data_IF_394880818712
#
_entry.id   IF_394880818712
#
_cell.length_a   1.000
_cell.length_b   1.000
_cell.length_c   1.000
_cell.angle_alpha   90.00
_cell.angle_beta   90.00
_cell.angle_gamma   90.00
#
_symmetry.space_group_name_H-M   'P 1'
#
loop_
_entity.id
_entity.type
_entity.pdbx_description
1 polymer ?
#
# COMPACT_ATOMS: atom_id res chain seq x y z
N UNK A 1 6.44 56.90 -10.80
CA UNK A 1 5.87 55.29 -12.08
C UNK A 1 4.94 54.31 -11.02
N UNK A 2 3.43 54.69 -11.72
CA UNK A 2 2.78 54.02 -10.38
C UNK A 2 1.91 52.64 -11.14
N UNK A 3 1.96 51.68 -11.03
CA UNK A 3 1.57 50.46 -11.64
C UNK A 3 0.12 49.98 -10.22
N UNK A 4 -0.87 49.62 -11.22
CA UNK A 4 -2.29 49.21 -10.47
C UNK A 4 -2.47 48.37 -11.06
N UNK A 5 -2.94 46.97 -10.18
CA UNK A 5 -3.24 45.96 -10.94
C UNK A 5 -4.62 45.55 -10.29
N UNK A 6 -5.47 45.85 -11.25
CA UNK A 6 -7.10 45.95 -10.72
C UNK A 6 -7.20 44.17 -10.07
N UNK A 7 -7.40 43.91 -8.93
CA UNK A 7 -7.97 42.21 -8.57
C UNK A 7 -9.92 42.97 -8.68
N UNK A 8 -10.25 42.03 -10.05
CA UNK A 8 -11.65 42.19 -10.38
C UNK A 8 -12.10 41.84 -9.72
N UNK A 9 -13.63 41.61 -8.96
CA UNK A 9 -14.28 41.33 -8.18
C UNK A 9 -15.50 40.36 -8.86
N UNK A 10 -15.47 39.15 -8.51
CA UNK A 10 -15.97 38.35 -8.78
C UNK A 10 -16.93 37.65 -8.02
N UNK A 11 -18.60 38.25 -7.70
CA UNK A 11 -19.08 38.05 -6.77
C UNK A 11 -19.96 36.48 -7.28
N UNK A 12 -19.74 35.65 -5.92
CA UNK A 12 -20.39 34.62 -5.78
C UNK A 12 -21.82 34.54 -5.74
N UNK A 13 -22.95 34.13 -6.35
CA UNK A 13 -24.15 33.66 -5.95
C UNK A 13 -24.18 32.80 -4.78
N UNK A 14 -24.63 32.50 -4.03
CA UNK A 14 -25.36 31.93 -3.11
C UNK A 14 -26.87 31.19 -3.50
N UNK A 15 -26.18 29.79 -3.63
CA UNK A 15 -27.55 29.03 -3.87
C UNK A 15 -27.79 28.26 -2.94
N UNK A 16 -28.93 28.42 -2.22
CA UNK A 16 -29.75 28.05 -1.38
C UNK A 16 -30.58 26.57 -2.04
N UNK A 17 -30.09 25.30 -1.43
CA UNK A 17 -31.11 24.16 -1.47
C UNK A 17 -32.03 23.53 0.03
N UNK A 18 -33.04 23.85 -0.59
CA UNK A 18 -33.95 23.44 0.48
C UNK A 18 -33.94 22.02 0.44
N UNK A 19 -33.88 21.57 2.20
CA UNK A 19 -33.78 20.19 2.44
C UNK A 19 -35.53 20.42 2.28
N UNK A 20 -36.00 19.15 1.64
CA UNK A 20 -37.45 18.64 1.42
C UNK A 20 -37.33 17.15 2.48
N UNK A 21 -37.46 16.85 3.79
CA UNK A 21 -37.97 15.64 4.02
C UNK A 21 -39.10 15.68 3.50
N UNK A 22 -38.82 13.85 2.64
CA UNK A 22 -40.03 13.02 2.52
C UNK A 22 -39.83 11.62 3.13
N UNK A 23 -40.54 11.29 3.80
CA UNK A 23 -40.43 10.05 4.73
C UNK A 23 -41.57 8.99 3.68
N UNK A 24 -40.81 8.05 3.39
CA UNK A 24 -41.47 7.19 2.71
C UNK A 24 -40.58 5.86 3.57
N UNK A 25 -41.98 5.08 4.40
CA UNK A 25 -42.01 3.62 4.83
C UNK A 25 -41.87 3.06 4.04
N UNK A 26 -40.67 2.38 4.08
CA UNK A 26 -40.86 0.93 3.20
C UNK A 26 -40.17 -0.50 3.83
N UNK A 27 -40.58 -1.36 4.39
CA UNK A 27 -40.43 -2.64 4.73
C UNK A 27 -39.18 -3.28 4.36
N UNK A 28 -38.50 -3.24 5.05
CA UNK A 28 -37.45 -4.84 4.80
C UNK A 28 -37.81 -5.77 4.76
N UNK A 29 -38.22 -6.93 3.60
CA UNK A 29 -37.90 -7.86 3.47
C UNK A 29 -36.52 -8.37 2.72
N UNK A 30 -35.80 -8.98 3.37
CA UNK A 30 -34.40 -9.41 3.52
C UNK A 30 -34.37 -10.81 2.46
N UNK A 31 -34.46 -11.08 1.21
CA UNK A 31 -33.76 -12.53 0.10
C UNK A 31 -32.92 -12.03 0.43
N UNK A 32 -31.31 -12.96 0.81
CA UNK A 32 -30.10 -12.96 0.56
C UNK A 32 -29.96 -14.03 -0.28
N UNK A 33 -29.21 -13.82 -1.49
CA UNK A 33 -28.38 -14.54 -2.10
C UNK A 33 -26.99 -14.50 -1.91
N UNK A 34 -26.85 -15.81 -2.00
CA UNK A 34 -25.38 -16.22 -1.68
C UNK A 34 -25.23 -17.39 -2.67
N UNK A 35 -24.37 -17.08 -3.59
CA UNK A 35 -23.83 -18.06 -5.05
C UNK A 35 -22.15 -18.73 -4.89
N UNK A 36 -22.88 -19.99 -4.97
CA UNK A 36 -21.90 -20.79 -5.98
C UNK A 36 -20.26 -21.49 -5.30
N UNK A 37 -20.29 -23.01 -5.35
CA UNK A 37 -19.41 -23.37 -5.72
C UNK A 37 -19.57 -25.29 -4.77
N UNK A 38 -19.68 -25.92 -5.05
CA UNK A 38 -18.84 -26.86 -6.61
C UNK A 38 -19.30 -27.82 -6.89
N UNK A 39 -18.88 -27.97 -8.06
CA UNK A 39 -18.83 -29.57 -9.03
C UNK A 39 -18.09 -30.70 -8.31
N UNK A 40 -19.19 -31.89 -8.95
CA UNK A 40 -18.49 -32.60 -9.91
C UNK A 40 -19.26 -34.00 -10.26
N UNK A 41 -19.31 -34.81 -11.78
CA UNK A 41 -19.91 -35.48 -12.49
C UNK A 41 -19.21 -36.95 -11.32
N UNK A 42 -19.79 -37.88 -11.01
CA UNK A 42 -19.47 -39.02 -11.78
C UNK A 42 -20.56 -40.53 -10.92
N UNK A 43 -21.39 -41.26 -12.45
CA UNK A 43 -21.68 -43.12 -11.83
C UNK A 43 -22.23 -42.93 -10.59
N UNK A 44 -23.57 -43.46 -10.59
CA UNK A 44 -23.36 -45.25 -10.22
C UNK A 44 -25.00 -45.52 -10.48
N UNK A 45 -25.32 -46.60 -11.86
CA UNK A 45 -25.67 -47.82 -11.26
C UNK A 45 -26.65 -47.54 -10.58
N UNK A 46 -28.24 -47.93 -11.82
CA UNK A 46 -28.68 -49.40 -11.59
C UNK A 46 -29.46 -50.19 -10.30
N UNK A 47 -30.72 -49.88 -10.31
CA UNK A 47 -31.80 -50.85 -9.70
C UNK A 47 -32.74 -51.32 -10.51
N UNK A 48 -33.01 -52.19 -11.13
CA UNK A 48 -34.47 -52.37 -12.01
C UNK A 48 -35.44 -53.12 -11.05
N UNK A 49 -36.77 -52.22 -10.71
CA UNK A 49 -37.90 -53.39 -11.27
C UNK A 49 -38.89 -53.23 -12.17
N UNK A 50 -38.73 -53.68 -13.14
CA UNK A 50 -39.48 -53.90 -14.76
C UNK A 50 -40.20 -55.38 -14.57
N UNK A 51 -41.64 -55.00 -14.27
CA UNK A 51 -42.50 -55.49 -14.32
C UNK A 51 -43.80 -55.43 -14.53
N UNK A 52 -44.89 -55.10 -15.34
CA UNK A 52 -45.21 -56.04 -16.73
C UNK A 52 -46.27 -55.48 -17.62
N UNK A 53 -45.99 -55.59 -18.91
CA UNK A 53 -47.06 -55.76 -19.52
C UNK A 53 -48.27 -54.82 -19.88
N UNK A 54 -48.05 -54.28 -21.53
CA UNK A 54 -49.01 -53.90 -22.54
C UNK A 54 -50.23 -55.02 -22.53
N UNK A 55 -51.63 -54.81 -22.25
CA UNK A 55 -52.66 -55.01 -22.93
C UNK A 55 -54.07 -54.84 -22.57
N UNK A 56 -54.26 -53.45 -23.47
CA UNK A 56 -56.04 -53.70 -23.12
C UNK A 56 -56.86 -54.31 -22.56
N UNK A 57 -57.94 -53.79 -21.84
CA UNK A 57 -59.63 -53.97 -22.70
C UNK A 57 -59.83 -52.44 -22.91
N UNK A 58 -60.55 -52.34 -24.15
CA UNK A 58 -61.25 -51.06 -24.59
C UNK A 58 -62.75 -51.22 -23.67
N UNK A 59 -63.42 -50.30 -23.02
CA UNK A 59 -64.63 -49.80 -22.85
C UNK A 59 -65.01 -48.92 -24.15
N UNK A 60 -65.88 -49.82 -25.39
CA UNK A 60 -66.22 -49.64 -26.53
C UNK A 60 -67.49 -48.35 -25.74
N UNK A 61 -67.32 -46.71 -25.93
CA UNK A 61 -68.14 -45.99 -25.73
C UNK A 61 -67.99 -45.14 -26.80
N UNK A 62 -68.32 -45.37 -28.42
CA UNK A 62 -68.59 -44.30 -28.97
C UNK A 62 -69.61 -43.43 -28.69
N UNK A 63 -69.05 -41.79 -28.49
CA UNK A 63 -69.60 -40.89 -28.17
C UNK A 63 -70.03 -40.98 -29.64
N UNK A 64 -71.32 -40.84 -30.26
CA UNK A 64 -72.12 -40.42 -31.01
C UNK A 64 -71.66 -38.83 -31.22
N UNK A 65 -71.25 -38.28 -32.40
CA UNK A 65 -71.03 -37.12 -32.86
C UNK A 65 -72.18 -36.74 -33.15
N UNK A 66 -73.18 -35.76 -32.38
CA UNK A 66 -73.78 -34.75 -32.18
C UNK A 66 -73.39 -33.69 -31.80
N UNK A 67 -72.27 -33.01 -32.63
CA UNK A 67 -71.61 -32.14 -32.12
C UNK A 67 -72.24 -30.91 -32.77
N UNK A 68 -72.89 -30.52 -32.98
CA UNK A 68 -73.79 -29.29 -33.53
C UNK A 68 -72.75 -28.27 -34.02
N UNK A 69 -73.25 -27.93 -35.48
CA UNK A 69 -71.45 -27.03 -36.52
C UNK A 69 -71.48 -26.22 -35.96
N UNK A 70 -71.77 -25.43 -34.51
CA UNK A 70 -71.63 -24.70 -34.12
C UNK A 70 -70.26 -24.69 -32.94
N UNK A 71 -70.68 -25.77 -32.44
CA UNK A 71 -69.40 -26.34 -30.55
C UNK A 71 -68.34 -26.75 -31.37
N UNK A 72 -68.46 -27.10 -32.77
CA UNK A 72 -66.86 -27.48 -33.70
C UNK A 72 -66.85 -26.14 -34.08
N UNK A 73 -67.15 -25.44 -34.64
CA UNK A 73 -66.55 -23.79 -34.56
C UNK A 73 -65.94 -23.05 -33.67
N UNK A 74 -66.38 -23.31 -32.36
CA UNK A 74 -66.42 -22.61 -31.09
C UNK A 74 -65.04 -22.93 -30.46
N UNK A 75 -64.78 -24.48 -30.89
CA UNK A 75 -63.56 -25.05 -30.50
C UNK A 75 -62.62 -25.18 -31.41
N UNK A 76 -62.71 -24.84 -32.46
CA UNK A 76 -61.80 -24.25 -33.83
C UNK A 76 -61.04 -23.21 -33.06
N UNK A 77 -62.03 -21.89 -33.03
CA UNK A 77 -61.77 -20.53 -32.84
C UNK A 77 -60.95 -20.58 -31.00
N UNK A 78 -61.47 -21.56 -30.15
CA UNK A 78 -60.83 -21.48 -29.07
C UNK A 78 -59.05 -21.86 -29.33
N UNK A 79 -59.10 -22.80 -30.43
CA UNK A 79 -57.56 -23.59 -30.31
C UNK A 79 -56.69 -22.79 -31.25
N UNK A 80 -57.39 -21.91 -31.99
CA UNK A 80 -56.76 -20.48 -32.50
C UNK A 80 -56.21 -19.26 -31.86
N UNK A 81 -56.99 -19.02 -30.81
CA UNK A 81 -56.85 -18.49 -30.00
C UNK A 81 -55.81 -18.71 -28.87
N UNK A 82 -55.48 -19.89 -28.32
CA UNK A 82 -54.77 -20.88 -27.53
C UNK A 82 -53.29 -20.35 -28.01
N UNK A 83 -53.61 -21.43 -29.77
CA UNK A 83 -52.20 -20.64 -30.71
C UNK A 83 -51.62 -19.49 -30.94
N UNK A 84 -52.91 -18.66 -30.51
CA UNK A 84 -52.35 -16.69 -30.61
C UNK A 84 -51.41 -16.91 -29.29
N UNK A 85 -52.23 -17.24 -28.00
CA UNK A 85 -51.58 -16.98 -27.26
C UNK A 85 -49.97 -17.48 -26.56
N UNK A 86 -50.05 -18.88 -27.59
CA UNK A 86 -48.74 -19.70 -27.13
C UNK A 86 -47.75 -18.66 -27.86
N UNK A 87 -48.00 -18.09 -29.39
CA UNK A 87 -46.67 -17.40 -30.06
C UNK A 87 -46.60 -16.23 -29.51
N UNK A 88 -47.53 -15.57 -28.09
CA UNK A 88 -47.50 -14.24 -27.81
C UNK A 88 -46.50 -14.82 -26.42
N UNK A 89 -47.03 -15.58 -25.87
CA UNK A 89 -46.50 -15.75 -24.82
C UNK A 89 -44.75 -16.66 -24.96
N UNK A 90 -44.59 -17.50 -26.18
CA UNK A 90 -43.27 -17.60 -26.77
C UNK A 90 -42.48 -16.21 -27.35
N UNK A 91 -43.13 -15.38 -27.95
CA UNK A 91 -42.21 -14.01 -28.27
C UNK A 91 -41.82 -13.75 -26.86
N UNK A 92 -42.47 -13.35 -25.75
CA UNK A 92 -41.89 -12.65 -24.84
C UNK A 92 -41.53 -13.46 -23.66
N UNK A 93 -41.56 -14.80 -23.88
CA UNK A 93 -40.17 -15.43 -23.32
C UNK A 93 -38.48 -14.93 -24.49
N UNK A 94 -38.73 -14.87 -25.49
CA UNK A 94 -37.70 -14.55 -26.00
C UNK A 94 -37.42 -13.46 -26.16
N UNK A 95 -38.10 -12.00 -25.95
CA UNK A 95 -37.83 -10.83 -25.66
C UNK A 95 -37.13 -10.76 -24.17
N UNK A 96 -37.52 -11.60 -23.05
CA UNK A 96 -37.26 -11.73 -22.00
C UNK A 96 -35.75 -12.62 -21.99
N UNK A 97 -35.83 -13.49 -22.63
CA UNK A 97 -34.43 -13.90 -22.72
C UNK A 97 -33.08 -13.20 -23.50
N UNK A 98 -33.69 -12.36 -24.83
CA UNK A 98 -32.30 -11.49 -25.57
C UNK A 98 -32.55 -10.33 -24.60
N UNK A 99 -33.14 -9.86 -23.50
CA UNK A 99 -33.11 -8.73 -22.67
C UNK A 99 -31.67 -9.34 -21.52
N UNK A 100 -32.34 -10.30 -20.96
CA UNK A 100 -31.32 -10.81 -20.19
C UNK A 100 -29.79 -11.25 -20.52
N UNK A 101 -29.47 -11.34 -21.90
CA UNK A 101 -28.71 -11.69 -22.33
C UNK A 101 -27.86 -10.98 -22.61
N UNK A 102 -28.41 -9.88 -22.62
CA UNK A 102 -27.62 -8.35 -22.88
C UNK A 102 -27.29 -7.43 -21.82
N UNK A 103 -27.97 -7.40 -21.02
CA UNK A 103 -28.12 -7.20 -19.50
C UNK A 103 -26.82 -7.79 -19.00
N UNK A 104 -26.79 -9.50 -18.84
CA UNK A 104 -25.56 -9.80 -18.63
C UNK A 104 -24.39 -9.74 -19.00
N UNK A 105 -24.33 -9.36 -20.70
CA UNK A 105 -22.68 -8.99 -21.47
C UNK A 105 -22.53 -7.63 -21.30
N UNK A 106 -23.49 -6.36 -20.61
CA UNK A 106 -23.31 -5.20 -20.73
C UNK A 106 -22.37 -5.65 -18.79
N UNK A 107 -23.28 -6.31 -18.20
CA UNK A 107 -22.59 -6.67 -16.52
C UNK A 107 -21.25 -6.93 -16.52
N UNK A 108 -20.72 -7.93 -17.80
CA UNK A 108 -19.53 -8.10 -17.69
C UNK A 108 -18.76 -7.42 -18.18
N UNK A 109 -18.98 -6.34 -19.05
CA UNK A 109 -18.32 -5.24 -19.66
C UNK A 109 -18.04 -4.59 -18.74
N UNK A 110 -18.89 -4.37 -17.83
CA UNK A 110 -18.55 -3.21 -16.50
C UNK A 110 -17.88 -3.87 -15.76
N UNK A 111 -17.46 -4.99 -14.71
CA UNK A 111 -16.97 -5.95 -14.57
C UNK A 111 -15.52 -5.62 -15.32
N UNK A 112 -15.36 -5.95 -16.44
CA UNK A 112 -13.91 -5.77 -16.73
C UNK A 112 -13.50 -4.71 -17.01
N UNK A 113 -14.08 -3.28 -16.92
CA UNK A 113 -13.70 -1.92 -16.99
C UNK A 113 -13.20 -1.57 -15.50
N UNK A 114 -13.93 -2.30 -15.06
CA UNK A 114 -13.75 -2.16 -13.49
C UNK A 114 -12.49 -2.78 -13.04
N UNK A 115 -12.07 -4.00 -13.46
CA UNK A 115 -11.10 -4.60 -13.14
C UNK A 115 -9.87 -3.95 -13.85
N UNK A 116 -9.89 -2.94 -14.97
CA UNK A 116 -9.14 -2.46 -15.31
C UNK A 116 -8.87 -0.83 -15.01
N UNK A 117 -9.47 -0.66 -14.45
CA UNK A 117 -9.79 0.90 -13.31
C UNK A 117 -9.20 0.49 -11.83
N UNK A 118 -9.17 -0.63 -11.35
CA UNK A 118 -8.48 -1.02 -9.92
C UNK A 118 -6.85 -1.51 -10.54
N UNK A 119 -6.65 -2.36 -11.32
CA UNK A 119 -4.92 -2.47 -11.94
C UNK A 119 -4.61 -1.31 -12.27
N UNK A 120 -5.23 0.34 -12.85
CA UNK A 120 -4.48 1.21 -13.07
C UNK A 120 -4.63 2.18 -11.76
N UNK A 121 -5.38 1.73 -11.09
CA UNK A 121 -4.92 2.48 -9.20
C UNK A 121 -4.08 1.48 -8.33
N UNK A 122 -3.84 0.42 -8.89
CA UNK A 122 -2.87 -0.28 -8.36
C UNK A 122 -1.78 0.04 -9.21
N UNK A 123 -1.35 0.56 -10.25
CA UNK A 123 -0.20 0.27 -10.89
C UNK A 123 0.77 2.02 -10.20
N UNK A 124 -0.71 3.20 -10.55
CA UNK A 124 -0.41 4.33 -9.95
C UNK A 124 -0.12 4.46 -8.30
N UNK A 125 0.01 3.37 -7.80
CA UNK A 125 0.05 3.34 -6.27
C UNK A 125 -0.71 4.09 -5.37
N UNK A 126 -1.77 4.41 -5.97
CA UNK A 126 -2.75 5.15 -4.93
C UNK A 126 -3.62 4.36 -4.16
N UNK A 127 -3.84 3.34 -5.02
CA UNK A 127 -4.37 2.19 -3.72
C UNK A 127 -4.34 1.83 -2.73
N UNK A 128 -2.64 2.06 -2.25
CA UNK A 128 -1.91 1.70 -1.11
C UNK A 128 -2.03 3.60 -0.45
N UNK A 129 -2.14 4.69 -1.71
CA UNK A 129 -1.74 5.54 -0.97
C UNK A 129 -3.69 6.48 -0.33
N UNK A 130 -4.27 6.15 -0.88
CA UNK A 130 -5.81 6.41 -0.72
C UNK A 130 -6.42 5.57 0.58
N UNK A 131 -6.20 4.28 0.94
CA UNK A 131 -6.72 3.68 1.96
C UNK A 131 -5.35 4.08 3.07
N UNK A 132 -4.60 4.87 3.13
CA UNK A 132 -3.44 4.69 3.49
C UNK A 132 -3.02 6.51 3.77
N UNK A 133 -4.03 7.27 3.84
CA UNK A 133 -4.14 8.90 3.34
C UNK A 133 -4.07 9.55 4.49
N UNK A 134 -4.48 8.58 6.25
CA UNK A 134 -3.93 8.87 7.35
C UNK A 134 -2.56 8.99 7.38
N UNK A 135 -1.86 7.65 7.00
CA UNK A 135 -0.56 7.42 7.44
C UNK A 135 0.64 8.43 6.53
N UNK A 136 -0.08 8.64 5.49
CA UNK A 136 0.38 9.59 4.40
C UNK A 136 0.72 11.02 4.68
N UNK A 137 -0.61 11.51 5.72
CA UNK A 137 -0.56 12.96 6.00
C UNK A 137 0.55 12.71 7.19
N UNK A 138 0.90 11.46 8.24
CA UNK A 138 1.50 11.58 9.25
C UNK A 138 3.02 11.47 9.00
N UNK A 139 3.16 10.93 7.82
CA UNK A 139 4.75 10.94 7.14
C UNK A 139 4.81 12.18 6.52
N UNK A 140 3.94 13.06 5.97
CA UNK A 140 3.81 14.20 5.53
C UNK A 140 4.46 15.46 6.51
N UNK A 141 3.98 14.92 7.86
CA UNK A 141 3.95 15.94 9.15
C UNK A 141 5.26 15.61 9.73
N UNK A 142 5.57 14.59 9.39
CA UNK A 142 6.78 13.85 10.12
C UNK A 142 7.58 14.56 9.13
N UNK A 143 7.95 14.64 8.00
CA UNK A 143 9.00 15.06 7.16
C UNK A 143 8.86 16.28 7.06
N UNK A 144 7.84 16.91 7.28
CA UNK A 144 7.79 18.73 7.27
C UNK A 144 8.65 19.19 8.67
N UNK A 145 7.69 18.44 9.56
CA UNK A 145 8.50 18.65 11.16
C UNK A 145 10.25 18.20 11.28
N UNK A 146 10.66 17.45 10.43
CA UNK A 146 12.58 17.35 10.44
C UNK A 146 12.85 18.01 9.61
N UNK A 147 11.95 18.73 8.29
CA UNK A 147 12.61 19.49 7.62
C UNK A 147 12.52 20.84 8.02
N UNK A 148 11.43 21.36 8.96
CA UNK A 148 11.88 22.41 10.26
C UNK A 148 12.63 22.30 11.15
N UNK A 149 12.98 20.85 11.85
CA UNK A 149 13.96 21.32 12.62
C UNK A 149 15.29 21.20 11.97
N UNK A 150 15.77 20.55 10.35
CA UNK A 150 16.94 20.76 9.99
C UNK A 150 17.49 22.42 9.78
N UNK A 151 16.19 22.93 8.86
CA UNK A 151 16.05 23.96 8.86
C UNK A 151 16.58 24.75 9.80
N UNK A 152 16.11 25.24 11.31
CA UNK A 152 16.80 25.83 12.47
C UNK A 152 17.81 25.36 13.08
N UNK A 153 18.47 24.28 12.63
CA UNK A 153 20.00 23.91 12.70
C UNK A 153 20.96 24.44 12.10
N UNK A 154 20.19 24.49 10.44
CA UNK A 154 21.49 25.20 9.53
C UNK A 154 21.24 26.85 10.35
N UNK A 155 20.22 27.25 10.47
CA UNK A 155 19.86 28.28 10.98
C UNK A 155 20.77 28.98 12.11
N UNK A 156 21.13 27.92 12.93
CA UNK A 156 21.69 28.18 14.44
C UNK A 156 23.47 28.15 13.82
N UNK A 157 23.90 27.52 12.70
CA UNK A 157 25.11 26.99 12.52
C UNK A 157 25.25 28.52 11.52
N UNK A 158 24.57 29.05 10.63
CA UNK A 158 24.67 30.50 10.09
C UNK A 158 24.71 31.32 10.90
N UNK A 159 24.12 31.39 12.54
CA UNK A 159 24.54 33.15 13.15
C UNK A 159 25.48 32.93 13.98
N UNK A 160 26.15 31.58 14.26
CA UNK A 160 27.70 31.21 14.73
C UNK A 160 28.66 31.26 14.03
N UNK A 161 28.33 31.12 12.55
CA UNK A 161 29.87 31.59 11.56
C UNK A 161 29.51 32.87 11.35
N UNK A 162 28.22 33.40 11.40
CA UNK A 162 28.32 35.03 11.28
C UNK A 162 28.72 35.64 12.46
N UNK A 163 28.68 35.43 13.71
CA UNK A 163 29.06 35.68 14.62
C UNK A 163 30.91 35.48 14.90
N UNK A 164 30.93 34.31 14.38
CA UNK A 164 32.43 33.95 14.06
C UNK A 164 33.32 34.71 13.20
N UNK A 165 33.00 34.98 12.28
CA UNK A 165 33.53 35.87 11.14
C UNK A 165 33.40 37.01 11.74
N UNK A 166 32.29 37.99 12.10
CA UNK A 166 32.91 39.32 13.30
C UNK A 166 33.89 39.45 14.08
N UNK A 167 33.64 37.86 14.84
CA UNK A 167 34.89 38.13 15.74
C UNK A 167 36.16 37.94 15.14
N UNK A 168 36.43 37.59 14.52
CA UNK A 168 37.32 37.13 13.39
C UNK A 168 37.73 38.70 12.82
N UNK A 169 36.87 39.48 12.39
CA UNK A 169 37.34 40.82 11.52
C UNK A 169 37.06 41.79 12.87
N UNK A 170 36.53 41.83 14.04
CA UNK A 170 36.95 42.58 14.96
C UNK A 170 38.62 42.47 15.23
N UNK A 171 39.36 41.09 15.51
CA UNK A 171 40.07 40.61 15.90
C UNK A 171 41.13 41.10 15.34
N UNK A 172 41.38 40.65 13.40
CA UNK A 172 41.97 41.36 12.38
C UNK A 172 42.23 43.22 12.68
N UNK A 173 40.87 43.93 13.28
CA UNK A 173 41.03 45.09 13.07
C UNK A 173 41.93 45.36 13.81
N UNK A 174 41.51 44.77 15.33
CA UNK A 174 42.46 45.15 16.51
C UNK A 174 43.89 44.52 16.93
N UNK A 175 44.41 43.72 16.13
CA UNK A 175 45.68 43.10 16.08
C UNK A 175 46.84 43.76 16.31
N UNK A 176 46.60 45.29 15.50
CA UNK A 176 47.06 45.91 15.76
C UNK A 176 47.83 47.09 16.83
N UNK A 177 47.00 46.53 17.42
CA UNK A 177 46.51 47.26 19.13
C UNK A 177 46.87 45.87 20.09
N UNK A 178 47.34 44.59 20.15
CA UNK A 178 47.53 43.57 21.23
C UNK A 178 46.14 43.71 22.04
N UNK A 179 44.58 43.75 21.60
CA UNK A 179 43.66 43.66 22.73
C UNK A 179 43.61 41.98 23.23
N UNK A 180 43.82 41.76 24.31
CA UNK A 180 43.59 40.65 25.10
C UNK A 180 41.57 40.43 25.01
N UNK A 181 40.98 41.50 25.11
CA UNK A 181 39.56 41.49 24.81
C UNK A 181 39.29 40.21 23.17
N UNK A 182 39.74 40.86 22.58
CA UNK A 182 39.53 40.30 21.22
C UNK A 182 39.82 38.97 20.72
N UNK A 183 40.93 38.58 21.06
CA UNK A 183 41.63 37.32 21.43
C UNK A 183 40.72 36.76 22.61
N UNK A 184 40.08 37.19 23.17
CA UNK A 184 39.09 35.94 24.33
C UNK A 184 37.78 35.55 23.27
N UNK A 185 37.28 36.93 22.66
CA UNK A 185 35.97 36.64 21.78
C UNK A 185 36.11 35.59 20.63
N UNK A 186 37.30 35.60 19.76
CA UNK A 186 37.32 34.56 19.02
C UNK A 186 37.85 33.33 19.36
N UNK A 187 38.37 32.88 20.86
CA UNK A 187 38.39 31.62 21.65
C UNK A 187 37.32 31.28 22.35
N UNK A 188 36.47 32.12 22.43
CA UNK A 188 35.27 31.97 22.88
C UNK A 188 34.29 31.21 21.87
N UNK A 189 34.06 31.98 20.77
CA UNK A 189 33.25 31.94 19.64
C UNK A 189 34.21 30.73 18.90
N UNK A 190 35.11 30.03 19.00
CA UNK A 190 35.69 28.56 18.46
C UNK A 190 34.83 27.76 19.33
N UNK A 191 35.10 28.42 20.70
CA UNK A 191 34.50 26.91 21.55
C UNK A 191 33.10 27.00 21.47
N UNK A 192 32.33 27.31 20.92
CA UNK A 192 30.89 27.60 20.95
C UNK A 192 30.55 27.10 19.45
N UNK A 193 31.28 27.13 18.38
CA UNK A 193 31.20 27.04 17.34
C UNK A 193 31.69 24.98 17.11
N UNK A 194 32.77 24.43 17.92
CA UNK A 194 32.93 23.34 17.92
C UNK A 194 31.95 22.40 18.74
N UNK A 195 31.48 22.96 20.03
CA UNK A 195 30.36 22.49 20.79
C UNK A 195 29.25 22.49 19.95
N UNK A 196 28.95 22.81 18.67
CA UNK A 196 27.79 22.96 17.85
C UNK A 196 28.12 21.98 17.02
N UNK A 197 29.15 21.68 16.53
CA UNK A 197 29.69 20.41 15.30
C UNK A 197 29.82 19.33 16.32
N UNK A 198 29.76 19.41 17.22
CA UNK A 198 30.25 18.53 18.12
C UNK A 198 29.24 17.49 18.44
N UNK A 199 27.91 18.21 18.39
CA UNK A 199 26.60 17.96 18.54
C UNK A 199 25.93 17.45 17.45
N UNK A 200 26.24 17.87 16.28
CA UNK A 200 25.79 17.56 15.21
C UNK A 200 26.62 16.26 14.51
N UNK A 201 27.69 15.95 14.62
CA UNK A 201 28.65 14.73 14.38
C UNK A 201 28.13 13.56 15.39
N UNK A 202 27.96 13.67 16.96
CA UNK A 202 27.12 12.42 17.24
C UNK A 202 25.89 12.27 16.92
N UNK A 203 24.93 13.05 16.49
CA UNK A 203 23.97 12.68 15.99
C UNK A 203 23.63 11.95 14.83
N UNK A 204 24.69 12.44 13.52
CA UNK A 204 24.95 11.41 12.40
C UNK A 204 25.68 10.40 12.28
N UNK A 205 26.42 10.03 13.59
CA UNK A 205 26.89 8.95 13.36
C UNK A 205 26.20 7.18 13.94
N UNK A 206 24.62 7.84 14.36
CA UNK A 206 23.48 7.00 15.00
C UNK A 206 22.92 5.99 13.40
N UNK A 207 23.44 6.77 12.10
CA UNK A 207 22.49 6.06 10.95
C UNK A 207 22.95 6.10 9.73
N UNK A 208 23.58 4.88 9.81
CA UNK A 208 24.86 4.33 8.80
C UNK A 208 23.91 3.78 8.00
N UNK A 209 24.39 3.97 6.29
CA UNK A 209 23.55 3.53 5.51
C UNK A 209 23.79 1.83 5.37
N UNK A 210 22.75 0.67 5.02
CA UNK A 210 23.15 -0.60 4.38
C UNK A 210 24.77 -0.70 3.88
N UNK A 211 25.25 0.10 3.41
CA UNK A 211 26.34 0.05 2.96
C UNK A 211 27.39 1.00 3.46
N UNK A 212 27.48 1.40 4.07
CA UNK A 212 28.16 2.22 4.84
C UNK A 212 28.14 2.11 6.38
N UNK A 213 27.93 1.37 7.28
CA UNK A 213 27.67 1.14 8.11
C UNK A 213 28.84 0.65 8.68
N UNK A 214 29.07 1.55 10.14
CA UNK A 214 30.59 1.66 11.22
C UNK A 214 30.16 0.72 12.18
N UNK A 215 30.81 0.27 13.27
CA UNK A 215 31.16 -0.43 14.53
C UNK A 215 30.74 0.76 15.22
N UNK A 216 29.92 0.56 16.11
CA UNK A 216 29.58 1.57 17.67
C UNK A 216 30.32 0.71 18.74
N UNK A 217 30.17 -0.41 19.08
CA UNK A 217 30.66 -1.00 20.38
C UNK A 217 31.01 -2.18 19.81
N UNK A 218 32.01 -2.59 20.57
CA UNK A 218 32.44 -4.08 20.66
C UNK A 218 32.69 -4.64 22.03
N UNK A 219 32.30 -5.73 22.45
CA UNK A 219 32.42 -6.81 23.72
C UNK A 219 32.95 -7.97 23.48
N UNK A 220 34.52 -7.89 23.32
CA UNK A 220 35.43 -8.95 22.88
C UNK A 220 34.76 -10.38 23.92
N UNK A 221 34.48 -10.08 25.09
CA UNK A 221 33.75 -11.12 26.32
C UNK A 221 32.64 -11.77 25.50
N UNK A 222 32.13 -11.50 25.09
CA UNK A 222 30.39 -12.22 23.84
C UNK A 222 30.89 -12.43 22.50
N UNK A 223 31.97 -11.82 22.16
CA UNK A 223 32.40 -12.27 20.51
C UNK A 223 31.05 -10.84 19.69
N UNK A 224 30.50 -10.06 20.40
CA UNK A 224 29.07 -9.23 20.27
C UNK A 224 29.98 -7.79 19.43
N UNK A 225 29.11 -7.33 18.26
CA UNK A 225 29.35 -6.38 17.98
C UNK A 225 28.19 -6.10 17.42
N UNK A 226 27.61 -4.13 18.05
CA UNK A 226 26.84 -3.55 17.53
C UNK A 226 27.43 -2.51 16.56
N UNK A 227 26.52 -2.39 15.17
CA UNK A 227 26.45 -1.59 14.24
C UNK A 227 25.39 -0.25 14.07
N UNK A 228 25.83 0.02 13.75
CA UNK A 228 24.84 1.77 13.27
C UNK A 228 23.96 1.95 12.34
N UNK A 229 23.24 0.24 11.81
CA UNK A 229 22.04 -0.07 10.97
C UNK A 229 21.13 -1.09 12.09
N UNK A 230 19.81 -1.18 10.57
CA UNK A 230 18.97 -2.11 11.81
C UNK A 230 17.91 -2.31 10.27
N UNK A 231 16.93 -2.74 11.10
CA UNK A 231 15.73 -3.01 9.81
C UNK A 231 15.10 -1.90 8.75
N UNK A 232 15.45 -0.42 9.40
CA UNK A 232 15.03 0.39 8.54
C UNK A 232 16.13 0.33 7.50
N UNK A 233 17.42 -0.38 7.61
CA UNK A 233 18.22 -0.11 6.14
C UNK A 233 17.68 -1.30 5.70
N UNK A 234 17.17 -2.97 6.11
CA UNK A 234 16.99 -3.67 5.44
C UNK A 234 17.78 -4.96 6.06
N UNK A 235 18.26 -5.23 7.44
CA UNK A 235 18.93 -5.76 8.00
C UNK A 235 18.04 -6.93 8.52
N UNK A 236 18.14 -8.37 8.37
CA UNK A 236 17.95 -9.27 8.81
C UNK A 236 18.65 -10.06 9.65
N UNK A 237 17.78 -10.91 10.30
CA UNK A 237 18.18 -11.83 12.00
C UNK A 237 19.04 -13.06 10.77
N UNK A 238 20.03 -13.26 10.77
CA UNK A 238 20.98 -14.23 9.89
C UNK A 238 22.06 -14.01 8.74
N UNK A 239 21.83 -13.15 8.43
CA UNK A 239 22.33 -12.02 7.44
C UNK A 239 23.90 -11.93 7.44
N UNK A 240 24.96 -12.40 6.79
CA UNK A 240 26.09 -12.64 6.74
C UNK A 240 26.56 -10.99 6.80
N UNK A 241 27.41 -10.29 7.37
CA UNK A 241 28.60 -9.24 7.93
C UNK A 241 29.36 -9.29 7.25
N UNK A 242 30.59 -8.57 6.75
CA UNK A 242 31.97 -8.10 6.69
C UNK A 242 32.58 -6.79 7.84
N UNK A 243 33.18 -6.87 8.45
CA UNK A 243 34.29 -5.94 8.38
C UNK A 243 35.04 -5.37 7.44
N UNK A 244 35.31 -4.63 7.27
CA UNK A 244 36.78 -4.13 6.94
C UNK A 244 37.09 -2.94 6.88
N UNK A 245 38.69 -2.86 6.99
CA UNK A 245 39.48 -2.09 7.15
C UNK A 245 40.44 -1.31 6.63
N UNK A 246 40.33 -0.03 5.60
CA UNK A 246 40.47 0.07 4.47
C UNK A 246 39.69 -1.01 3.44
N UNK A 247 41.23 -1.73 2.55
CA UNK A 247 40.42 -2.72 1.89
C UNK A 247 40.88 -4.32 2.55
N UNK A 248 41.24 -4.25 3.60
CA UNK A 248 41.17 -5.96 3.84
C UNK A 248 40.27 -6.27 5.15
N UNK A 249 39.77 -7.57 4.31
CA UNK A 249 38.56 -8.32 5.56
C UNK A 249 38.91 -8.88 6.86
N UNK A 250 38.69 -7.90 7.93
CA UNK A 250 39.16 -8.47 9.21
C UNK A 250 38.49 -9.56 9.77
N UNK A 251 37.08 -9.46 9.84
CA UNK A 251 36.19 -10.47 10.17
C UNK A 251 34.91 -10.35 9.61
N UNK A 252 33.93 -11.75 9.83
CA UNK A 252 33.22 -12.41 9.50
C UNK A 252 32.03 -12.46 10.31
N UNK A 253 31.28 -11.80 10.28
CA UNK A 253 30.24 -11.57 11.45
C UNK A 253 28.59 -11.91 10.94
N UNK A 254 27.63 -12.80 11.87
CA UNK A 254 26.59 -13.03 11.60
C UNK A 254 25.88 -12.14 12.60
N UNK A 255 24.79 -11.50 12.00
CA UNK A 255 23.43 -11.28 13.06
C UNK A 255 22.91 -11.61 13.79
N UNK A 256 22.27 -11.17 15.22
CA UNK A 256 21.71 -12.15 15.52
C UNK A 256 20.22 -11.32 16.41
N UNK A 257 20.69 -10.12 16.07
CA UNK A 257 19.69 -9.10 16.99
C UNK A 257 19.38 -8.06 15.99
N UNK A 258 18.25 -7.25 15.69
CA UNK A 258 18.14 -6.67 14.95
C UNK A 258 16.85 -5.35 15.65
N UNK A 259 17.20 -4.06 15.78
CA UNK A 259 16.47 -3.31 15.96
C UNK A 259 15.93 -2.61 15.19
N UNK A 260 15.17 -1.33 15.13
CA UNK A 260 14.95 -0.40 14.09
C UNK A 260 15.92 0.47 13.59
N UNK A 261 17.50 0.94 14.33
CA UNK A 261 18.10 1.69 13.87
C UNK A 261 19.75 1.01 14.57
N UNK A 262 19.72 -0.19 14.87
CA UNK A 262 20.84 -0.84 15.45
C UNK A 262 21.20 -2.21 15.35
N UNK A 263 21.96 -2.90 14.69
CA UNK A 263 22.05 -4.23 15.05
C UNK A 263 23.38 -4.99 15.77
N UNK A 264 23.11 -6.00 16.30
CA UNK A 264 23.64 -6.98 17.09
C UNK A 264 24.07 -8.19 16.09
N UNK A 265 25.74 -8.06 16.68
CA UNK A 265 25.78 -9.60 15.60
C UNK A 265 27.80 -9.98 15.81
N UNK A 266 27.26 -11.67 15.70
CA UNK A 266 27.91 -12.61 16.84
C UNK A 266 29.31 -12.83 15.78
N UNK A 267 30.65 -12.40 16.47
CA UNK A 267 31.92 -13.06 14.95
C UNK A 267 31.37 -14.42 15.06
N UNK A 268 31.94 -14.81 13.48
CA UNK A 268 31.95 -16.28 13.26
C UNK A 268 33.59 -16.51 13.02
N UNK A 269 34.14 -16.13 12.06
CA UNK A 269 35.35 -16.28 11.88
C UNK A 269 35.82 -14.35 12.03
N UNK A 270 37.06 -15.09 12.79
CA UNK A 270 37.70 -13.49 13.32
C UNK A 270 39.31 -13.99 12.38
N UNK A 271 39.48 -12.71 11.57
CA UNK A 271 41.05 -12.85 11.07
C UNK A 271 41.70 -12.51 11.66
N UNK A 272 43.50 -12.46 11.52
CA UNK A 272 44.77 -12.09 11.91
C UNK A 272 44.26 -10.69 12.90
N UNK A 273 43.64 -9.77 12.55
CA UNK A 273 43.55 -8.28 13.19
C UNK A 273 42.15 -8.64 14.37
N UNK A 274 42.17 -8.06 15.49
CA UNK A 274 41.19 -7.29 16.39
C UNK A 274 40.39 -6.65 16.04
N UNK A 275 38.96 -6.14 16.12
CA UNK A 275 37.84 -5.33 15.32
C UNK A 275 37.93 -4.48 16.33
N UNK A 276 38.07 -3.25 15.72
CA UNK A 276 37.87 -2.04 16.43
C UNK A 276 36.81 -0.76 16.42
N UNK A 277 36.60 -0.38 17.22
CA UNK A 277 35.12 0.65 16.83
C UNK A 277 35.48 1.24 15.93
N UNK A 278 34.44 1.45 15.06
CA UNK A 278 34.65 2.53 14.17
C UNK A 278 35.30 1.95 12.55
N UNK A 279 35.38 0.48 12.93
CA UNK A 279 35.63 -0.69 11.85
C UNK A 279 34.65 -0.12 10.62
N UNK A 280 34.64 -0.58 9.18
CA UNK A 280 33.36 -0.51 7.97
C UNK A 280 32.97 -1.89 8.52
N UNK A 281 31.38 -1.73 8.39
CA UNK A 281 30.51 -2.84 7.93
C UNK A 281 29.74 -2.83 6.71
N UNK A 282 30.33 -4.04 5.89
CA UNK A 282 29.35 -4.00 4.38
C UNK A 282 28.53 -5.49 4.86
N UNK A 283 27.23 -6.12 4.29
CA UNK A 283 26.64 -6.94 4.02
C UNK A 283 27.36 -7.76 2.93
N UNK A 284 26.96 -8.65 3.05
CA UNK A 284 27.71 -9.68 1.91
C UNK A 284 26.35 -10.33 1.54
N UNK A 285 26.63 -10.20 0.10
CA UNK A 285 25.90 -10.35 -0.63
C UNK A 285 25.71 -11.67 -1.18
N UNK A 286 27.24 -12.45 -1.25
CA UNK A 286 27.42 -13.95 -1.51
C UNK A 286 26.56 -14.47 -0.21
N UNK A 287 25.67 -15.37 -0.77
CA UNK A 287 25.10 -16.62 0.26
C UNK A 287 25.64 -17.49 0.06
N UNK A 288 26.45 -17.52 1.45
CA UNK A 288 27.20 -19.27 1.21
C UNK A 288 26.16 -20.05 1.64
N UNK A 289 25.73 -21.04 0.94
CA UNK A 289 25.15 -21.76 1.11
C UNK A 289 25.77 -23.08 1.80
N UNK A 290 25.86 -23.14 2.43
CA UNK A 290 27.00 -24.13 3.27
C UNK A 290 26.00 -24.51 4.53
N UNK A 291 25.10 -25.13 4.04
CA UNK A 291 24.61 -26.38 4.73
C UNK A 291 25.36 -27.94 4.53
N UNK A 292 25.74 -28.35 5.73
CA UNK A 292 26.20 -29.04 5.83
C UNK A 292 25.18 -29.80 7.41
#
# INVERSE_FOLDING_TARGET
>A
MNLRLAICGLRLPKMAVAMSHIAMVGTLVSYGADAGKDSSLTDSKNEKRATVMASTPVPSASPQLSVSPSEVTELLSQKEELRRQLSLSQQTVQTLTSSLAESNAEAELFRRKFADLELRMEALGLASASKDRAKLEQRLLTAVSDLQLAQKERDQYRDQMMQFSEAMLRYLKTAEGGDAQARMDVEAQLRSMNALVDKSSKTQSMTGSLLDGSVIGLKEEWSFVVGNFGAREGVKIGMPLRVKRGDEVVARLRVVDVRERICGAIIQESGKEKIKVGDRLEVDARPDVGLK
#
